data_IF_514764189620
#
_entry.id   IF_514764189620
#
_cell.length_a   1.000
_cell.length_b   1.000
_cell.length_c   1.000
_cell.angle_alpha   90.00
_cell.angle_beta   90.00
_cell.angle_gamma   90.00
#
_symmetry.space_group_name_H-M   'P 1'
#
loop_
_entity.id
_entity.type
_entity.pdbx_description
1 polymer ?
#
# COMPACT_ATOMS: atom_id res chain seq x y z
N UNK A 1 -9.65 8.31 14.50
CA UNK A 1 -9.84 8.95 15.40
C UNK A 1 -10.53 10.19 15.75
N UNK A 2 -9.56 11.19 15.05
CA UNK A 2 -9.98 12.91 14.93
C UNK A 2 -11.41 13.26 13.54
N UNK A 3 -10.83 12.41 12.57
CA UNK A 3 -11.67 12.39 11.53
C UNK A 3 -12.59 11.24 10.90
N UNK A 4 -12.15 10.22 11.41
CA UNK A 4 -13.03 8.76 11.94
C UNK A 4 -13.19 8.40 13.05
N UNK A 5 -14.13 9.18 13.26
CA UNK A 5 -15.18 8.86 14.77
C UNK A 5 -15.34 6.88 14.88
N UNK A 6 -15.21 6.51 14.03
CA UNK A 6 -15.28 4.39 13.47
C UNK A 6 -14.54 4.04 14.27
N UNK A 7 -12.97 4.89 14.55
CA UNK A 7 -12.14 4.29 15.04
C UNK A 7 -12.29 4.30 16.60
N UNK A 8 -12.01 3.29 17.13
CA UNK A 8 -11.80 3.14 18.33
C UNK A 8 -10.52 2.98 19.09
N UNK A 9 -9.89 3.42 20.06
CA UNK A 9 -8.93 3.55 21.08
C UNK A 9 -8.13 2.34 21.08
N UNK A 10 -8.88 1.05 20.55
CA UNK A 10 -8.09 -0.10 20.56
C UNK A 10 -7.49 -0.94 19.23
N UNK A 11 -7.61 0.47 18.37
CA UNK A 11 -6.93 0.07 17.08
C UNK A 11 -5.44 0.07 17.42
N UNK A 12 -4.68 -0.32 16.47
CA UNK A 12 -3.38 -0.58 16.57
C UNK A 12 -1.92 -0.34 15.19
N UNK A 13 -1.11 0.11 15.11
CA UNK A 13 -0.05 0.12 14.29
C UNK A 13 0.77 -1.06 14.12
N UNK A 14 0.75 -1.92 13.27
CA UNK A 14 1.72 -3.16 12.96
C UNK A 14 2.63 -2.69 12.23
N UNK A 15 3.74 -3.13 12.52
CA UNK A 15 4.97 -2.63 11.55
C UNK A 15 5.47 -3.48 11.05
N UNK A 16 5.82 -3.88 9.75
CA UNK A 16 6.58 -5.03 9.08
C UNK A 16 7.80 -4.31 8.67
N UNK A 17 8.93 -4.88 9.36
CA UNK A 17 10.33 -4.86 8.58
C UNK A 17 10.84 -5.62 8.36
N UNK A 18 11.68 -5.63 7.19
CA UNK A 18 12.87 -6.23 6.38
C UNK A 18 13.80 -6.62 7.15
N UNK A 19 14.57 -7.76 7.78
CA UNK A 19 15.51 -8.29 8.67
C UNK A 19 16.05 -9.01 7.38
N UNK A 20 17.56 -8.96 7.33
CA UNK A 20 18.14 -9.63 6.45
C UNK A 20 17.75 -11.12 6.29
N UNK A 21 17.38 -11.36 4.92
CA UNK A 21 16.87 -12.98 5.07
C UNK A 21 15.08 -13.22 5.99
N UNK A 22 14.93 -12.45 6.30
CA UNK A 22 13.53 -12.21 7.28
C UNK A 22 12.89 -11.29 7.80
N UNK A 23 11.85 -11.80 8.25
CA UNK A 23 10.52 -9.94 8.74
C UNK A 23 10.33 -10.30 10.26
N UNK A 24 10.34 -9.03 10.84
CA UNK A 24 9.86 -8.94 12.19
C UNK A 24 9.28 -7.71 12.43
N UNK A 25 8.27 -8.05 13.05
CA UNK A 25 6.53 -7.47 13.51
C UNK A 25 6.77 -7.32 14.49
N UNK A 26 6.27 -5.88 14.93
CA UNK A 26 6.04 -5.31 15.73
C UNK A 26 4.60 -4.60 15.74
N UNK A 27 3.78 -4.71 17.17
CA UNK A 27 2.85 -4.33 17.64
C UNK A 27 2.56 -2.63 18.21
N UNK A 28 2.12 -1.96 17.55
CA UNK A 28 1.95 -0.69 18.85
C UNK A 28 0.41 -0.15 18.92
N UNK A 29 -0.22 0.17 20.31
CA UNK A 29 -1.22 1.04 20.70
C UNK A 29 -0.49 2.79 20.92
N UNK A 30 -1.79 3.37 20.43
CA UNK A 30 -1.22 5.09 20.67
C UNK A 30 -1.67 5.11 21.79
N UNK A 31 -0.80 6.00 22.40
CA UNK A 31 -1.02 6.98 24.51
C UNK A 31 -1.96 8.00 23.96
N UNK A 32 -2.72 8.24 24.88
CA UNK A 32 -4.12 9.10 24.53
C UNK A 32 -2.80 10.82 24.27
N UNK A 33 -1.31 10.60 25.31
CA UNK A 33 -0.73 11.79 24.91
C UNK A 33 -0.37 11.85 23.45
N UNK A 34 0.26 10.94 22.82
CA UNK A 34 0.64 10.41 21.49
C UNK A 34 0.00 11.11 20.96
N UNK A 35 -1.70 10.49 21.14
CA UNK A 35 -3.01 11.44 19.98
C UNK A 35 -3.20 12.70 20.22
N UNK A 36 -2.97 13.23 21.36
CA UNK A 36 -3.22 14.63 21.41
C UNK A 36 -2.09 15.35 20.74
N UNK A 37 -0.65 14.97 21.15
CA UNK A 37 0.14 15.85 20.24
C UNK A 37 0.46 15.50 18.70
N UNK A 38 -0.26 14.43 18.39
CA UNK A 38 0.06 13.77 16.80
C UNK A 38 -1.30 14.34 16.18
N UNK A 39 -2.49 14.93 16.59
CA UNK A 39 -3.42 15.51 16.13
C UNK A 39 -3.05 17.10 15.88
N UNK A 40 -1.71 17.76 16.54
CA UNK A 40 -1.89 18.78 16.35
C UNK A 40 -0.61 19.33 15.48
N UNK A 41 0.40 17.78 15.26
CA UNK A 41 1.45 18.12 14.85
C UNK A 41 1.22 18.30 13.23
N UNK A 42 1.69 19.38 12.88
CA UNK A 42 2.45 19.44 11.21
C UNK A 42 3.31 19.73 10.69
N UNK A 43 4.72 19.16 11.64
CA UNK A 43 5.98 18.90 11.23
C UNK A 43 6.15 17.65 10.85
N UNK A 44 6.23 17.35 9.66
CA UNK A 44 6.70 15.90 9.18
C UNK A 44 8.51 16.17 9.03
N UNK A 45 9.27 16.58 9.75
CA UNK A 45 10.80 16.15 10.04
C UNK A 45 10.77 14.98 10.53
N UNK A 46 12.46 14.71 10.41
CA UNK A 46 12.46 13.27 11.63
C UNK A 46 12.61 13.51 13.29
N UNK A 47 12.67 14.93 13.61
CA UNK A 47 12.35 15.37 14.92
C UNK A 47 11.60 16.18 15.47
N UNK A 48 10.53 16.37 14.90
CA UNK A 48 9.23 17.01 15.39
C UNK A 48 9.82 17.52 16.85
N UNK A 49 9.16 18.66 17.20
CA UNK A 49 8.87 19.28 18.32
C UNK A 49 8.01 18.48 19.55
N UNK A 50 8.23 18.43 20.27
CA UNK A 50 7.59 17.74 21.49
C UNK A 50 7.22 15.92 21.31
N UNK A 51 7.87 16.12 20.20
CA UNK A 51 8.02 14.15 20.11
C UNK A 51 8.79 13.14 21.74
N UNK A 52 8.25 12.29 22.01
CA UNK A 52 8.74 11.43 22.87
C UNK A 52 8.81 10.47 22.78
N UNK A 53 9.30 9.40 23.60
CA UNK A 53 9.01 7.70 23.05
C UNK A 53 7.54 7.18 23.89
N UNK A 54 7.03 8.26 24.73
CA UNK A 54 6.14 7.56 25.49
C UNK A 54 4.70 8.05 24.76
N UNK A 55 4.78 8.34 23.36
CA UNK A 55 3.52 8.21 22.50
C UNK A 55 2.97 7.23 21.99
N UNK A 56 3.44 6.00 22.30
CA UNK A 56 2.84 5.02 21.97
C UNK A 56 3.42 4.02 22.87
N UNK A 57 2.46 2.74 23.36
CA UNK A 57 2.86 0.93 23.85
C UNK A 57 3.13 0.05 23.10
N UNK A 58 3.64 -1.02 23.74
CA UNK A 58 4.10 -2.13 22.85
C UNK A 58 2.84 -2.94 23.21
N UNK A 59 2.45 -3.93 22.02
CA UNK A 59 1.04 -4.61 22.39
C UNK A 59 1.20 -5.96 22.18
N UNK A 60 0.66 -6.84 22.81
CA UNK A 60 1.18 -8.65 22.08
C UNK A 60 0.16 -8.61 20.62
N UNK A 61 0.91 -9.06 19.86
CA UNK A 61 0.99 -9.85 18.64
C UNK A 61 1.37 -11.12 18.25
N UNK A 62 0.88 -11.71 18.11
CA UNK A 62 0.49 -13.36 17.71
C UNK A 62 -0.11 -14.19 16.73
N UNK A 63 1.09 -15.03 15.50
CA UNK A 63 0.40 -15.44 14.59
C UNK A 63 -0.36 -16.53 14.68
N UNK A 64 -1.16 -17.50 13.96
CA UNK A 64 -1.71 -18.30 13.81
C UNK A 64 -2.01 -18.72 12.56
N UNK A 65 -1.92 -20.29 12.15
CA UNK A 65 -1.97 -21.16 11.41
C UNK A 65 -3.32 -21.45 11.16
N UNK A 66 -4.38 -21.31 12.57
CA UNK A 66 -6.01 -21.74 12.65
C UNK A 66 -6.82 -21.01 12.00
N UNK A 67 -6.39 -19.96 11.90
CA UNK A 67 -7.58 -18.78 11.33
C UNK A 67 -7.34 -18.50 10.12
N UNK A 68 -7.57 -18.72 8.57
CA UNK A 68 -7.85 -17.38 7.54
C UNK A 68 -8.09 -16.94 7.47
N UNK A 69 -7.44 -15.52 7.24
CA UNK A 69 -8.21 -14.00 6.89
C UNK A 69 -8.24 -14.22 5.66
N UNK A 70 -9.14 -12.86 4.85
CA UNK A 70 -9.26 -12.66 3.74
C UNK A 70 -9.18 -11.06 3.80
N UNK A 71 -8.80 -10.68 2.15
CA UNK A 71 -8.54 -9.46 1.77
C UNK A 71 -9.88 -8.85 0.89
N UNK A 72 -9.49 -7.53 1.41
CA UNK A 72 -10.79 -6.99 0.26
C UNK A 72 -9.92 -6.19 -0.52
N UNK A 73 -10.10 -5.90 -1.69
CA UNK A 73 -9.19 -4.82 -2.58
C UNK A 73 -10.27 -4.09 -3.29
N UNK A 74 -9.50 -2.97 -3.76
CA UNK A 74 -10.38 -1.89 -4.34
C UNK A 74 -11.31 -2.36 -5.80
N UNK A 75 -12.16 -2.17 -6.48
CA UNK A 75 -12.84 -2.31 -7.51
C UNK A 75 -11.89 -2.08 -8.69
N UNK A 76 -11.65 -2.83 -9.47
CA UNK A 76 -11.02 -2.72 -10.57
C UNK A 76 -9.33 -3.43 -9.92
N UNK A 77 -8.83 -3.21 -9.13
CA UNK A 77 -7.80 -3.84 -8.12
C UNK A 77 -6.48 -3.22 -8.22
N UNK A 78 -6.47 -1.96 -8.72
CA UNK A 78 -5.72 -1.24 -8.95
C UNK A 78 -5.66 -0.61 -7.02
N UNK A 79 -4.53 -1.09 -6.78
CA UNK A 79 -4.49 -0.41 -5.17
C UNK A 79 -2.70 0.49 -5.14
N UNK A 80 -2.23 0.10 -6.14
CA UNK A 80 -0.90 1.02 -5.86
C UNK A 80 -0.54 2.06 -7.04
N UNK A 81 -0.70 3.13 -6.41
CA UNK A 81 -0.81 4.36 -7.45
C UNK A 81 0.63 4.82 -7.21
N UNK A 82 1.87 4.48 -6.53
CA UNK A 82 3.12 4.89 -6.38
C UNK A 82 3.91 4.70 -7.81
N UNK A 83 3.58 3.83 -8.88
CA UNK A 83 4.39 3.22 -9.67
C UNK A 83 3.67 3.47 -10.86
N UNK A 84 4.05 4.60 -11.33
CA UNK A 84 3.51 5.32 -12.61
C UNK A 84 1.65 5.81 -12.96
N UNK A 85 1.30 5.71 -11.86
CA UNK A 85 -0.16 6.40 -11.76
C UNK A 85 -0.71 7.42 -10.56
N UNK A 86 0.31 8.29 -10.11
CA UNK A 86 0.51 9.04 -9.26
C UNK A 86 0.05 10.33 -9.46
N UNK A 87 -0.45 10.45 -10.74
CA UNK A 87 -1.02 11.61 -11.30
C UNK A 87 -2.64 11.33 -11.24
N UNK A 88 -3.15 10.30 -10.99
CA UNK A 88 -4.53 9.56 -10.91
C UNK A 88 -4.64 9.82 -9.60
N UNK A 89 -3.91 9.97 -8.49
CA UNK A 89 -4.42 9.73 -7.17
C UNK A 89 -4.66 11.15 -6.44
N UNK A 90 -5.03 11.28 -5.49
CA UNK A 90 -6.16 12.52 -4.65
C UNK A 90 -6.42 11.83 -3.47
N UNK A 91 -5.99 12.38 -2.60
CA UNK A 91 -6.59 12.57 -0.95
C UNK A 91 -8.06 12.07 -0.64
N UNK A 92 -9.09 12.64 -1.78
CA UNK A 92 -10.37 12.81 -1.83
C UNK A 92 -10.89 11.35 -2.87
N UNK A 93 -10.47 10.65 -3.12
CA UNK A 93 -10.95 9.87 -3.98
C UNK A 93 -11.54 9.04 -3.41
N UNK A 94 -13.14 8.63 -3.90
CA UNK A 94 -13.76 7.31 -3.71
C UNK A 94 -13.40 6.38 -4.08
N UNK A 95 -14.00 4.78 -3.64
CA UNK A 95 -13.18 3.94 -4.00
C UNK A 95 -14.13 3.35 -2.92
N UNK A 96 -14.64 1.88 -4.24
CA UNK A 96 -15.55 0.27 -3.73
C UNK A 96 -14.91 -0.92 -3.11
N UNK A 97 -15.18 -1.22 -2.58
CA UNK A 97 -13.91 -2.71 -2.47
C UNK A 97 -14.69 -3.78 -2.61
N UNK A 98 -13.97 -4.87 -2.88
CA UNK A 98 -14.45 -6.24 -3.32
C UNK A 98 -13.74 -7.35 -2.68
N UNK A 99 -13.91 -8.61 -2.33
CA UNK A 99 -13.44 -9.73 -2.08
C UNK A 99 -12.64 -10.67 -2.44
N UNK A 100 -11.23 -10.18 -2.77
CA UNK A 100 -10.14 -10.78 -3.67
C UNK A 100 -8.97 -10.49 -3.44
N UNK A 101 -7.67 -11.12 -4.20
CA UNK A 101 -6.66 -11.23 -3.26
C UNK A 101 -5.73 -10.07 -4.03
N UNK A 102 -4.91 -8.70 -3.28
CA UNK A 102 -4.23 -8.03 -4.01
C UNK A 102 -3.63 -8.45 -5.15
N UNK A 103 -3.61 -7.52 -6.10
CA UNK A 103 -2.49 -7.64 -7.27
C UNK A 103 -0.61 -7.10 -6.28
N UNK A 104 -0.05 -8.25 -7.41
CA UNK A 104 1.44 -7.98 -6.89
C UNK A 104 1.61 -6.35 -6.86
N UNK A 105 2.55 -6.01 -6.38
CA UNK A 105 3.26 -4.43 -6.16
C UNK A 105 3.87 -4.14 -7.54
N UNK A 106 4.66 -5.14 -8.89
CA UNK A 106 4.82 -5.34 -9.85
C UNK A 106 3.60 -5.63 -10.94
N UNK A 107 2.61 -5.67 -10.45
CA UNK A 107 1.54 -6.23 -11.58
C UNK A 107 1.51 -5.01 -12.50
N UNK A 108 0.92 -5.62 -14.14
CA UNK A 108 0.94 -4.57 -15.06
C UNK A 108 -0.27 -3.15 -14.70
N UNK A 109 -0.89 -4.63 -14.01
CA UNK A 109 -2.20 -2.83 -13.90
C UNK A 109 -1.77 -1.84 -12.87
N UNK A 110 -0.57 -1.85 -12.32
CA UNK A 110 -0.02 -0.46 -11.84
C UNK A 110 0.71 -0.19 -12.29
N UNK A 111 1.30 -0.04 -13.56
CA UNK A 111 2.19 0.35 -14.61
C UNK A 111 1.94 0.33 -15.89
N UNK A 112 0.57 0.27 -16.17
CA UNK A 112 0.24 0.53 -17.83
C UNK A 112 1.17 1.52 -18.85
N UNK A 113 1.79 2.24 -18.23
CA UNK A 113 2.35 3.22 -19.19
C UNK A 113 3.81 2.54 -19.55
N UNK A 114 4.36 1.13 -18.77
CA UNK A 114 5.36 0.77 -19.19
C UNK A 114 4.95 -0.20 -20.23
N UNK A 115 3.83 -0.48 -20.59
CA UNK A 115 3.35 -1.67 -21.52
C UNK A 115 2.48 -1.14 -22.78
N UNK A 116 2.45 0.22 -22.57
CA UNK A 116 2.04 1.32 -23.88
C UNK A 116 2.99 1.84 -24.88
N UNK A 117 4.56 1.97 -24.83
CA UNK A 117 5.30 1.97 -25.25
C UNK A 117 5.24 2.07 -26.41
N UNK A 118 5.42 0.78 -26.77
CA UNK A 118 5.90 -0.16 -27.74
C UNK A 118 4.85 -0.44 -29.13
N UNK A 119 3.42 0.27 -28.95
CA UNK A 119 3.01 0.58 -29.99
C UNK A 119 3.26 1.42 -31.09
N UNK A 120 3.94 2.02 -30.86
CA UNK A 120 4.70 2.95 -31.69
C UNK A 120 5.89 1.98 -32.86
N UNK A 121 6.09 1.38 -33.16
CA UNK A 121 6.69 0.47 -33.74
C UNK A 121 6.51 -0.86 -34.67
N UNK A 122 5.26 -0.66 -34.83
CA UNK A 122 4.16 -2.00 -35.28
C UNK A 122 3.75 -1.39 -36.93
N UNK A 123 4.79 0.16 -36.92
CA UNK A 123 3.62 0.56 -38.11
C UNK A 123 5.21 0.68 -39.76
N UNK A 124 6.35 -0.05 -39.07
CA UNK A 124 7.22 -0.44 -40.37
C UNK A 124 6.43 -1.81 -41.30
N UNK A 125 6.14 -1.62 -42.30
CA UNK A 125 5.35 -2.73 -43.57
C UNK A 125 7.36 -3.31 -43.81
N UNK A 126 7.92 -3.00 -43.56
CA UNK A 126 8.94 -3.76 -43.61
C UNK A 126 9.87 -4.97 -42.90
N UNK A 127 8.94 -5.66 -42.78
CA UNK A 127 9.13 -7.16 -42.37
C UNK A 127 9.53 -7.86 -43.39
N UNK A 128 10.62 -8.74 -42.58
CA UNK A 128 11.35 -9.51 -43.76
C UNK A 128 10.34 -10.92 -44.02
N UNK A 129 10.69 -11.98 -45.02
CA UNK A 129 10.02 -13.32 -45.29
C UNK A 129 9.99 -14.28 -43.93
N UNK A 130 8.96 -14.15 -43.34
CA UNK A 130 9.24 -15.14 -41.94
C UNK A 130 8.05 -16.46 -42.50
N UNK A 131 8.81 -17.58 -42.77
CA UNK A 131 7.61 -18.99 -43.05
C UNK A 131 7.56 -19.34 -41.34
N UNK A 132 6.46 -19.78 -41.17
CA UNK A 132 6.03 -20.33 -40.41
C UNK A 132 5.12 -21.30 -40.48
N UNK A 133 5.76 -22.57 -40.58
CA UNK A 133 4.79 -23.79 -40.98
C UNK A 133 4.42 -24.73 -39.86
N UNK A 134 4.28 -23.90 -38.39
CA UNK A 134 3.18 -24.45 -37.38
C UNK A 134 2.47 -24.04 -37.12
N UNK A 135 1.48 -22.84 -37.76
CA UNK A 135 0.30 -22.16 -38.16
C UNK A 135 -1.04 -23.38 -38.46
#
# INVERSE_FOLDING_TARGET
>A
MADHAEWAPTSICVTCSFTPGSISLAAHSLSPAGFEWGRKNTDNSLNPSGFTTNMSERVQLLLSDKILGMSLVPEGKVWNYGIGLTQLWSSNMPYSVVLDNPLPFWAEMHRPAAFLTFTALGSDDSAADVENSFA
#
